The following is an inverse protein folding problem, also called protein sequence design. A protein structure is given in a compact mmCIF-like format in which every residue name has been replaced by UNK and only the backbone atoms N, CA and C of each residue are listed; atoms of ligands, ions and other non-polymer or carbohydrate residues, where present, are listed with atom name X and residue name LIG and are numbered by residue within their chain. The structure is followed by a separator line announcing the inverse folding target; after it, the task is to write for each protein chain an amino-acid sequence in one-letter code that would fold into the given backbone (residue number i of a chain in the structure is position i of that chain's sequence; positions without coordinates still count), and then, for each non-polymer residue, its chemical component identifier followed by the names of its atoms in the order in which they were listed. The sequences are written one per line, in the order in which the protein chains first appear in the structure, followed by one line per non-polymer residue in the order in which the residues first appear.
data_IF_502607679267
#
_entry.id   IF_502607679267
#
_cell.length_a   1.000
_cell.length_b   1.000
_cell.length_c   1.000
_cell.angle_alpha   90.00
_cell.angle_beta   90.00
_cell.angle_gamma   90.00
#
_symmetry.space_group_name_H-M   'P 1'
#
loop_
_entity.id
_entity.type
_entity.pdbx_description
1 polymer ?
#
# COMPACT_ATOMS: atom_id res chain seq x y z
N UNK A 1 24.34 46.25 -58.99
CA UNK A 1 24.24 47.60 -58.45
C UNK A 1 24.17 47.74 -57.37
N UNK A 2 25.05 48.49 -56.36
CA UNK A 2 25.11 49.08 -54.99
C UNK A 2 24.79 50.77 -55.72
N UNK A 3 24.23 51.38 -54.65
CA UNK A 3 24.57 51.37 -53.39
C UNK A 3 23.67 52.43 -52.29
N UNK A 4 23.96 51.76 -51.18
CA UNK A 4 23.84 53.16 -50.23
C UNK A 4 23.17 54.79 -49.68
N UNK A 5 22.35 54.66 -49.25
CA UNK A 5 21.88 55.80 -48.17
C UNK A 5 22.21 55.73 -46.74
N UNK A 6 22.92 55.60 -45.79
CA UNK A 6 23.17 56.67 -44.77
C UNK A 6 21.95 57.84 -44.45
N UNK A 7 21.62 57.12 -43.48
CA UNK A 7 21.34 58.94 -42.91
C UNK A 7 21.47 58.41 -40.79
N UNK A 8 22.62 59.12 -40.49
CA UNK A 8 23.13 59.36 -38.91
C UNK A 8 22.29 59.94 -38.50
N UNK A 9 22.01 59.69 -37.56
CA UNK A 9 20.79 60.70 -36.05
C UNK A 9 22.23 60.41 -35.17
N UNK A 10 22.80 61.22 -34.32
CA UNK A 10 23.36 61.28 -33.40
C UNK A 10 22.62 61.62 -32.04
N UNK A 11 21.68 60.49 -31.13
CA UNK A 11 21.64 60.53 -30.08
C UNK A 11 22.58 59.42 -29.12
N UNK A 12 23.25 59.87 -28.52
CA UNK A 12 24.16 59.00 -27.07
C UNK A 12 23.27 58.23 -26.49
N UNK A 13 23.17 56.88 -26.40
CA UNK A 13 22.43 55.70 -25.83
C UNK A 13 23.26 54.96 -25.80
N UNK A 14 23.26 53.93 -23.90
CA UNK A 14 24.63 53.41 -24.44
C UNK A 14 23.70 51.46 -25.08
N UNK A 15 24.79 51.16 -26.15
CA UNK A 15 24.27 50.17 -26.55
C UNK A 15 24.36 49.07 -25.67
N UNK A 16 23.19 48.59 -25.34
CA UNK A 16 23.81 46.70 -24.63
C UNK A 16 23.52 45.96 -25.62
N UNK A 17 24.47 45.56 -25.42
CA UNK A 17 25.09 44.51 -26.46
C UNK A 17 24.56 43.29 -25.95
N UNK A 18 23.40 42.62 -25.92
CA UNK A 18 23.18 41.69 -25.26
C UNK A 18 24.21 40.12 -26.27
N UNK A 19 24.73 39.80 -25.55
CA UNK A 19 25.88 38.42 -25.48
C UNK A 19 24.69 37.05 -25.77
N UNK A 20 25.22 36.58 -26.30
CA UNK A 20 24.18 35.11 -26.69
C UNK A 20 24.35 34.41 -24.88
N UNK A 21 22.58 34.46 -24.81
CA UNK A 21 22.42 34.04 -23.47
C UNK A 21 22.92 32.61 -23.08
N UNK A 22 24.12 32.45 -22.54
CA UNK A 22 24.86 31.01 -22.16
C UNK A 22 23.82 30.25 -21.46
N UNK A 23 23.27 29.15 -22.20
CA UNK A 23 22.04 28.65 -21.30
C UNK A 23 22.85 27.52 -20.11
N UNK A 24 23.55 28.42 -18.58
CA UNK A 24 23.93 27.80 -17.52
C UNK A 24 23.09 26.66 -17.66
N UNK A 25 23.51 25.47 -18.14
CA UNK A 25 23.01 23.99 -17.62
C UNK A 25 23.86 23.33 -16.39
N UNK A 26 22.74 23.77 -15.22
CA UNK A 26 23.33 23.31 -14.27
C UNK A 26 23.48 21.36 -13.94
N UNK A 27 24.30 20.78 -14.05
CA UNK A 27 24.28 19.07 -13.75
C UNK A 27 24.34 19.13 -12.26
N UNK A 28 23.59 17.54 -12.40
CA UNK A 28 23.41 16.76 -11.04
C UNK A 28 23.96 15.54 -11.06
N UNK A 29 25.24 15.43 -10.27
CA UNK A 29 25.67 14.40 -10.13
C UNK A 29 24.35 13.00 -9.34
N UNK A 30 23.91 12.16 -10.25
CA UNK A 30 23.49 10.74 -10.16
C UNK A 30 24.11 9.50 -9.67
N UNK A 31 24.00 9.29 -8.34
CA UNK A 31 24.56 8.14 -7.92
C UNK A 31 23.75 6.86 -7.81
N UNK A 32 24.07 5.45 -7.78
CA UNK A 32 23.40 4.65 -7.02
C UNK A 32 24.49 3.99 -6.15
N UNK A 33 23.35 3.51 -5.15
CA UNK A 33 24.27 3.07 -3.61
C UNK A 33 25.14 1.76 -4.06
N UNK A 34 26.34 1.90 -3.97
CA UNK A 34 27.77 0.96 -4.15
C UNK A 34 27.49 0.76 -5.91
N UNK A 35 27.35 1.61 -6.49
CA UNK A 35 27.09 1.67 -8.00
C UNK A 35 27.82 2.64 -8.58
N UNK A 36 27.22 2.58 -10.27
CA UNK A 36 27.54 3.63 -11.42
C UNK A 36 27.08 5.37 -10.79
N UNK A 37 27.82 5.79 -11.24
CA UNK A 37 27.40 7.62 -11.06
C UNK A 37 27.58 7.59 -12.55
N UNK A 38 25.86 9.01 -12.83
CA UNK A 38 26.46 9.92 -13.78
C UNK A 38 26.05 11.46 -13.76
N UNK A 39 25.85 12.38 -14.62
CA UNK A 39 26.12 13.54 -14.25
C UNK A 39 24.77 13.64 -15.73
N UNK A 40 23.73 14.71 -15.06
CA UNK A 40 22.45 14.85 -16.15
C UNK A 40 22.24 16.50 -15.83
N UNK A 41 21.38 17.19 -16.55
CA UNK A 41 20.83 18.27 -16.25
C UNK A 41 19.72 18.44 -15.22
N UNK A 42 19.65 19.11 -14.35
CA UNK A 42 19.03 19.19 -13.38
C UNK A 42 17.59 19.56 -13.82
N UNK A 43 16.42 18.88 -12.94
CA UNK A 43 15.22 18.66 -13.40
C UNK A 43 14.77 17.42 -14.06
N UNK A 44 15.92 16.96 -14.60
CA UNK A 44 15.81 15.11 -15.48
C UNK A 44 14.81 14.57 -14.41
N UNK A 45 14.18 13.40 -15.47
CA UNK A 45 13.18 12.56 -14.77
C UNK A 45 14.21 11.36 -13.75
N UNK A 46 13.55 10.56 -12.82
CA UNK A 46 14.20 9.66 -11.92
C UNK A 46 14.76 8.42 -13.61
N UNK A 47 13.46 8.22 -14.34
CA UNK A 47 13.54 7.40 -15.36
C UNK A 47 14.52 7.71 -16.38
N UNK A 48 14.93 8.74 -16.94
CA UNK A 48 16.00 9.13 -17.93
C UNK A 48 17.24 8.95 -16.49
N UNK A 49 17.51 9.47 -15.38
CA UNK A 49 18.59 8.73 -14.92
C UNK A 49 18.99 7.53 -14.44
N UNK A 50 17.89 6.62 -14.44
CA UNK A 50 18.15 4.64 -14.27
C UNK A 50 18.29 4.76 -15.91
N UNK A 51 17.87 5.12 -17.10
CA UNK A 51 18.59 4.67 -18.11
C UNK A 51 19.75 5.50 -18.86
N UNK A 52 20.46 6.37 -18.03
CA UNK A 52 21.49 6.99 -18.06
C UNK A 52 22.61 6.19 -17.56
N UNK A 53 22.32 5.33 -16.34
CA UNK A 53 23.21 4.65 -15.75
C UNK A 53 23.14 3.03 -15.96
N UNK A 54 22.36 3.12 -17.54
CA UNK A 54 21.95 1.64 -17.35
C UNK A 54 21.06 0.24 -16.64
N UNK A 55 19.92 1.16 -15.79
CA UNK A 55 19.64 0.35 -14.85
C UNK A 55 18.31 0.57 -15.57
N UNK A 56 17.75 1.00 -16.58
CA UNK A 56 16.35 1.40 -17.13
C UNK A 56 16.59 -0.27 -18.01
N UNK A 57 15.33 -1.48 -17.32
CA UNK A 57 14.97 -2.57 -17.93
C UNK A 57 14.13 -2.96 -17.97
N UNK A 58 13.55 -3.48 -18.36
CA UNK A 58 11.93 -4.29 -18.71
C UNK A 58 12.11 -4.79 -16.86
N UNK A 59 10.79 -4.14 -16.41
CA UNK A 59 10.12 -4.71 -14.74
C UNK A 59 10.62 -3.43 -13.93
N UNK A 60 11.42 -2.77 -13.76
CA UNK A 60 11.22 -1.45 -13.07
C UNK A 60 10.11 -0.52 -12.83
N UNK A 61 9.65 -0.44 -11.80
CA UNK A 61 8.63 -0.08 -11.85
C UNK A 61 8.16 1.28 -10.82
N UNK A 62 9.29 1.63 -9.91
CA UNK A 62 9.27 2.99 -9.41
C UNK A 62 10.86 3.09 -9.15
N UNK A 63 11.46 4.05 -8.21
CA UNK A 63 12.55 4.35 -7.63
C UNK A 63 12.60 4.65 -6.32
N UNK A 64 13.66 4.05 -5.64
CA UNK A 64 14.13 5.40 -4.38
C UNK A 64 15.34 6.05 -4.76
N UNK A 65 14.70 7.43 -4.46
CA UNK A 65 15.00 8.89 -4.43
C UNK A 65 15.71 9.09 -2.76
N UNK A 66 16.51 9.06 -2.41
CA UNK A 66 17.31 9.34 -1.24
C UNK A 66 16.51 8.40 0.01
N UNK A 67 16.38 7.24 0.00
CA UNK A 67 15.22 6.62 0.80
C UNK A 67 13.78 6.47 0.57
N UNK A 68 13.45 7.13 -0.50
CA UNK A 68 11.98 7.78 -0.68
C UNK A 68 11.67 7.03 -1.83
N UNK A 69 10.57 6.09 -1.51
CA UNK A 69 9.68 5.19 -3.30
C UNK A 69 9.06 6.71 -3.76
N UNK A 70 9.09 7.08 -4.88
CA UNK A 70 9.16 8.20 -5.80
C UNK A 70 8.39 7.36 -7.50
N UNK A 71 7.88 8.22 -8.35
CA UNK A 71 7.48 7.60 -9.53
C UNK A 71 9.00 7.43 -10.74
N UNK A 72 9.18 6.88 -11.59
CA UNK A 72 9.82 7.36 -12.96
C UNK A 72 9.82 8.66 -13.54
N UNK A 73 8.19 9.42 -13.42
CA UNK A 73 8.12 10.59 -14.13
C UNK A 73 8.50 11.46 -12.94
N UNK A 74 9.28 11.38 -11.71
CA UNK A 74 9.49 12.20 -10.67
C UNK A 74 10.89 13.02 -11.11
N UNK A 75 10.67 14.71 -11.12
CA UNK A 75 12.13 15.00 -11.54
C UNK A 75 13.12 15.37 -10.50
N UNK A 76 14.35 15.09 -10.61
CA UNK A 76 15.31 14.83 -9.83
C UNK A 76 16.04 16.28 -9.85
N UNK A 77 16.63 16.55 -7.99
CA UNK A 77 17.02 17.81 -8.15
C UNK A 77 18.10 17.94 -6.35
N UNK A 78 19.31 18.58 -6.93
CA UNK A 78 20.15 17.70 -6.27
C UNK A 78 21.17 16.82 -6.55
N UNK A 79 21.73 16.02 -5.70
CA UNK A 79 22.92 15.27 -5.88
C UNK A 79 22.53 13.55 -5.59
N UNK A 80 20.78 13.11 -5.85
CA UNK A 80 20.63 12.17 -5.23
C UNK A 80 20.72 10.77 -5.40
N UNK A 81 20.88 9.98 -4.79
CA UNK A 81 20.70 8.11 -4.72
C UNK A 81 20.01 7.72 -5.03
N UNK A 82 19.72 7.01 -6.47
CA UNK A 82 18.97 6.35 -7.11
C UNK A 82 18.78 4.83 -6.89
N UNK A 83 17.61 4.21 -6.29
CA UNK A 83 17.64 2.69 -6.52
C UNK A 83 16.51 2.16 -7.26
N UNK A 84 16.73 1.41 -8.42
CA UNK A 84 15.23 0.82 -9.15
C UNK A 84 14.85 -0.06 -8.48
N UNK A 85 13.29 -0.06 -8.93
CA UNK A 85 12.54 -0.91 -7.66
C UNK A 85 11.47 -1.77 -8.74
N UNK A 86 11.40 -3.19 -8.42
CA UNK A 86 11.03 -3.80 -9.17
C UNK A 86 10.17 -4.74 -8.40
N UNK A 87 9.05 -6.06 -8.90
CA UNK A 87 8.10 -6.65 -8.43
C UNK A 87 8.50 -7.93 -7.37
N UNK A 88 9.95 -7.74 -7.71
CA UNK A 88 10.78 -8.68 -6.36
C UNK A 88 10.61 -7.91 -4.85
N UNK A 89 10.83 -6.57 -5.08
CA UNK A 89 11.06 -5.66 -3.65
C UNK A 89 9.46 -5.49 -3.17
N UNK A 90 9.20 -5.42 -2.18
CA UNK A 90 8.43 -4.97 -1.34
C UNK A 90 7.81 -3.87 -1.69
N UNK A 91 8.61 -2.80 -1.72
CA UNK A 91 8.05 -1.92 -2.09
C UNK A 91 7.77 -1.41 -3.66
N UNK A 92 8.55 -2.13 -4.31
CA UNK A 92 7.81 -2.20 -5.92
C UNK A 92 6.71 -3.29 -5.76
N UNK A 93 6.11 -4.75 -5.06
CA UNK A 93 5.03 -4.36 -4.81
C UNK A 93 3.60 -3.85 -4.59
N UNK A 94 3.93 -3.39 -3.93
CA UNK A 94 3.29 -1.68 -3.54
C UNK A 94 2.93 -1.33 -3.92
N UNK A 95 3.86 -0.31 -5.07
CA UNK A 95 3.54 0.77 -6.48
C UNK A 95 2.92 -0.61 -7.29
N UNK A 96 2.59 -1.39 -7.41
CA UNK A 96 2.70 -1.98 -8.65
C UNK A 96 1.20 -2.53 -8.17
N UNK A 97 0.64 -2.95 -6.90
CA UNK A 97 -0.49 -2.82 -6.74
C UNK A 97 -1.59 -1.64 -6.32
N UNK A 98 -0.62 -1.04 -6.15
CA UNK A 98 -1.58 0.42 -5.83
C UNK A 98 -2.20 0.76 -7.38
N UNK A 99 -0.99 0.57 -8.31
CA UNK A 99 -1.39 1.40 -9.66
C UNK A 99 -2.79 0.34 -9.75
N UNK A 100 -2.64 -0.75 -9.99
CA UNK A 100 -3.74 -1.94 -10.11
C UNK A 100 -4.84 -1.57 -9.59
N UNK A 101 -5.17 -1.08 -8.03
CA UNK A 101 -6.41 -0.75 -7.28
C UNK A 101 -6.84 0.60 -8.31
N UNK A 102 -6.16 1.47 -8.81
CA UNK A 102 -6.58 2.76 -9.98
C UNK A 102 -6.98 1.82 -11.38
N UNK A 103 -6.51 0.97 -11.74
CA UNK A 103 -7.01 0.70 -13.05
C UNK A 103 -8.42 -0.21 -13.00
N UNK A 104 -8.75 -1.06 -11.53
CA UNK A 104 -9.86 -1.68 -10.84
C UNK A 104 -11.25 -0.43 -11.04
N UNK A 105 -10.33 0.69 -10.05
CA UNK A 105 -11.59 1.85 -9.99
C UNK A 105 -11.59 2.61 -11.16
N UNK A 106 -11.27 2.66 -12.16
CA UNK A 106 -11.51 3.04 -13.19
C UNK A 106 -12.16 2.10 -14.06
N UNK A 107 -12.05 0.64 -14.06
CA UNK A 107 -13.21 0.06 -14.65
C UNK A 107 -14.15 -0.34 -14.11
N UNK A 108 -14.45 0.12 -12.72
CA UNK A 108 -15.60 -0.12 -11.88
C UNK A 108 -16.32 1.31 -12.64
N UNK A 109 -15.81 2.60 -12.56
CA UNK A 109 -16.18 3.77 -13.44
C UNK A 109 -16.98 3.83 -14.41
N UNK A 110 -16.36 3.11 -15.42
CA UNK A 110 -16.34 3.23 -16.86
C UNK A 110 -18.20 2.36 -16.68
N UNK A 111 -18.09 1.32 -15.77
CA UNK A 111 -19.27 0.53 -16.17
C UNK A 111 -20.27 0.93 -15.27
N UNK A 112 -19.95 1.39 -13.88
CA UNK A 112 -21.24 1.85 -13.12
C UNK A 112 -20.72 3.29 -12.70
N UNK A 113 -20.94 3.93 -13.41
CA UNK A 113 -20.86 5.81 -13.43
C UNK A 113 -21.10 6.40 -12.17
N UNK A 114 -22.58 5.97 -11.54
CA UNK A 114 -23.12 6.05 -10.18
C UNK A 114 -22.18 5.88 -9.14
N UNK A 115 -21.17 5.17 -9.34
CA UNK A 115 -20.03 4.62 -7.99
C UNK A 115 -19.33 5.47 -7.71
N UNK A 116 -19.25 6.05 -6.58
CA UNK A 116 -18.01 7.24 -6.26
C UNK A 116 -17.06 6.46 -5.46
N UNK A 117 -16.17 7.15 -5.61
CA UNK A 117 -14.98 6.37 -5.67
C UNK A 117 -14.45 7.31 -3.86
N UNK A 118 -13.97 6.26 -3.41
CA UNK A 118 -13.33 6.19 -1.57
C UNK A 118 -11.92 6.25 -1.35
N UNK A 119 -11.81 5.23 -1.03
CA UNK A 119 -10.02 4.70 -0.79
C UNK A 119 -9.82 3.71 -1.30
N UNK A 120 -8.45 2.95 -1.54
CA UNK A 120 -8.21 2.13 -1.97
C UNK A 120 -6.25 1.51 -1.78
N UNK A 121 -6.21 1.17 -0.47
CA UNK A 121 -4.55 0.84 -0.50
C UNK A 121 -4.33 -0.60 -0.98
N UNK A 122 -2.92 -0.41 -1.44
CA UNK A 122 -2.25 -1.38 -1.73
C UNK A 122 -1.81 -2.47 -0.22
N UNK A 123 -2.06 -3.87 -0.03
CA UNK A 123 -2.00 -4.57 0.83
C UNK A 123 -0.90 -5.67 0.39
N UNK A 124 -0.17 -6.39 1.19
CA UNK A 124 1.27 -7.32 1.08
C UNK A 124 0.63 -8.38 -0.14
N UNK A 125 -0.08 -8.87 -0.50
CA UNK A 125 -0.51 -9.82 -2.08
C UNK A 125 -1.85 -9.42 -2.09
N UNK A 126 -2.49 -8.66 -2.03
CA UNK A 126 -3.65 -8.04 -2.60
C UNK A 126 -4.16 -6.44 -2.52
N UNK A 127 -4.78 -6.31 -2.93
CA UNK A 127 -5.65 -4.73 -2.40
C UNK A 127 -6.89 -4.68 -2.44
N UNK A 128 -7.91 -3.68 -1.85
CA UNK A 128 -9.01 -3.39 -2.12
C UNK A 128 -9.37 -1.65 -2.14
N UNK A 129 -10.32 -2.15 -3.05
CA UNK A 129 -10.98 -0.31 -3.30
C UNK A 129 -12.36 -0.22 -2.71
N UNK A 130 -12.63 0.47 -2.42
CA UNK A 130 -13.73 1.42 -1.57
C UNK A 130 -14.87 1.82 -2.56
N UNK A 131 -16.22 1.48 -2.69
CA UNK A 131 -17.12 2.11 -3.54
C UNK A 131 -18.52 2.68 -2.66
N UNK A 132 -19.02 3.97 -2.70
CA UNK A 132 -20.04 4.44 -2.56
C UNK A 132 -20.61 4.13 -3.49
N UNK A 133 -21.68 2.80 -3.28
CA UNK A 133 -22.86 2.31 -4.64
C UNK A 133 -24.22 1.98 -3.62
N UNK A 134 -25.13 2.35 -4.75
CA UNK A 134 -26.26 2.12 -3.95
C UNK A 134 -26.79 0.31 -3.92
N UNK A 135 -26.20 -0.68 -4.61
CA UNK A 135 -26.45 -2.04 -4.15
C UNK A 135 -25.14 -2.50 -3.81
N UNK A 136 -24.86 -3.79 -3.61
CA UNK A 136 -23.96 -4.87 -3.61
C UNK A 136 -23.10 -5.21 -4.93
N UNK A 137 -21.86 -5.50 -5.22
CA UNK A 137 -21.26 -5.92 -6.58
C UNK A 137 -21.55 -7.37 -6.33
N UNK A 138 -22.15 -7.84 -7.51
CA UNK A 138 -22.22 -9.35 -7.71
C UNK A 138 -21.07 -10.19 -8.30
N UNK A 139 -21.21 -11.63 -8.38
CA UNK A 139 -20.07 -12.20 -9.15
C UNK A 139 -19.83 -11.69 -10.32
N UNK A 140 -20.28 -11.59 -11.04
CA UNK A 140 -21.48 -11.30 -12.71
C UNK A 140 -20.63 -9.94 -12.97
N UNK A 141 -20.90 -8.74 -11.83
CA UNK A 141 -20.33 -7.86 -12.01
C UNK A 141 -18.36 -7.51 -11.77
N UNK A 142 -17.97 -8.68 -10.93
CA UNK A 142 -16.76 -8.42 -10.96
C UNK A 142 -15.98 -9.63 -12.26
N UNK A 143 -16.80 -9.91 -12.87
CA UNK A 143 -15.83 -10.75 -14.15
C UNK A 143 -16.05 -9.61 -15.18
N UNK A 144 -17.29 -8.60 -14.96
CA UNK A 144 -17.51 -7.59 -16.10
C UNK A 144 -16.26 -5.93 -15.99
N UNK A 145 -15.90 -6.43 -14.89
CA UNK A 145 -14.52 -5.27 -14.07
C UNK A 145 -13.20 -6.09 -14.04
N UNK A 146 -12.88 -7.17 -13.73
CA UNK A 146 -11.91 -7.89 -14.33
C UNK A 146 -11.79 -7.44 -15.63
N UNK A 147 -12.72 -8.47 -16.61
CA UNK A 147 -12.39 -7.98 -18.49
C UNK A 147 -12.36 -6.51 -18.69
N UNK A 148 -12.61 -5.31 -18.12
CA UNK A 148 -13.04 -4.17 -18.42
C UNK A 148 -11.47 -3.37 -17.90
N UNK A 149 -10.60 -4.14 -16.85
CA UNK A 149 -9.56 -3.80 -16.46
C UNK A 149 -8.48 -4.30 -17.35
N UNK A 150 -8.78 -5.83 -18.09
CA UNK A 150 -7.60 -6.19 -19.08
C UNK A 150 -7.74 -5.15 -20.17
N UNK A 151 -8.60 -4.39 -20.64
CA UNK A 151 -9.04 -4.29 -22.11
C UNK A 151 -7.97 -2.24 -21.26
N UNK A 152 -8.33 -1.93 -20.05
CA UNK A 152 -7.55 -0.59 -19.82
C UNK A 152 -6.13 -0.96 -19.69
N UNK A 153 -5.56 -2.18 -19.16
CA UNK A 153 -4.33 -2.59 -19.11
C UNK A 153 -3.88 -2.51 -20.79
N UNK A 154 -4.86 -3.23 -21.52
CA UNK A 154 -4.31 -2.96 -23.23
C UNK A 154 -4.22 -1.88 -23.94
N UNK A 155 -5.17 -0.62 -23.65
CA UNK A 155 -4.68 0.90 -23.76
C UNK A 155 -3.57 1.07 -23.69
N UNK A 156 -2.62 0.56 -22.38
CA UNK A 156 -1.46 0.97 -22.20
C UNK A 156 -1.25 2.73 -21.88
N UNK A 157 -2.39 3.45 -21.05
CA UNK A 157 -2.53 4.29 -20.52
C UNK A 157 -1.21 5.16 -19.91
N UNK A 158 -0.48 6.13 -20.17
CA UNK A 158 0.22 7.03 -19.43
C UNK A 158 -0.51 7.52 -18.55
N UNK A 159 0.65 6.97 -16.94
CA UNK A 159 -0.29 7.63 -15.73
C UNK A 159 0.66 8.23 -15.40
N UNK A 160 -0.19 10.17 -15.09
CA UNK A 160 0.87 11.43 -14.98
C UNK A 160 -0.02 11.50 -13.48
N UNK A 161 0.95 12.28 -12.66
CA UNK A 161 1.26 12.85 -11.43
C UNK A 161 0.71 14.48 -11.65
N UNK A 162 -0.33 14.89 -10.77
CA UNK A 162 -0.91 16.56 -10.87
C UNK A 162 -0.89 16.91 -9.76
N UNK A 163 -0.18 18.16 -9.49
CA UNK A 163 -0.71 18.44 -8.17
C UNK A 163 -1.61 19.88 -7.95
N UNK A 164 -2.23 19.92 -6.91
CA UNK A 164 -3.21 21.18 -7.07
C UNK A 164 -3.13 22.03 -5.91
N UNK A 165 -3.73 23.07 -5.61
CA UNK A 165 -3.91 23.83 -4.20
C UNK A 165 -4.84 23.20 -3.57
N UNK A 166 -5.71 23.68 -2.38
CA UNK A 166 -6.97 22.77 -1.58
C UNK A 166 -8.52 22.95 -2.58
N UNK A 167 -7.83 24.27 -2.73
CA UNK A 167 -9.38 24.90 -3.57
C UNK A 167 -9.10 24.32 -4.82
N UNK A 168 -8.57 24.25 -5.71
CA UNK A 168 -8.65 23.66 -6.99
C UNK A 168 -8.70 22.14 -6.90
N UNK A 169 -8.41 21.10 -5.94
CA UNK A 169 -8.84 20.47 -5.82
C UNK A 169 -10.19 19.42 -5.35
N UNK A 170 -10.76 20.36 -4.59
CA UNK A 170 -11.97 20.82 -3.73
C UNK A 170 -13.10 21.27 -5.24
N UNK A 171 -12.46 21.99 -6.69
CA UNK A 171 -13.31 22.54 -7.25
C UNK A 171 -13.40 21.27 -8.18
N UNK A 172 -12.03 21.00 -8.39
CA UNK A 172 -12.27 19.97 -9.38
C UNK A 172 -12.72 18.23 -9.27
N UNK A 173 -13.02 18.03 -7.97
CA UNK A 173 -13.76 16.68 -7.25
C UNK A 173 -15.06 17.02 -7.53
N UNK A 174 -15.38 18.32 -6.50
CA UNK A 174 -16.94 18.20 -6.80
C UNK A 174 -17.46 18.74 -8.39
N UNK A 175 -16.77 19.12 -9.42
CA UNK A 175 -17.52 19.10 -10.34
C UNK A 175 -17.78 17.83 -10.99
N UNK A 176 -16.72 16.38 -10.75
CA UNK A 176 -16.90 15.19 -10.76
C UNK A 176 -18.45 14.60 -10.11
N UNK A 177 -18.65 15.27 -9.13
CA UNK A 177 -19.33 14.62 -8.11
C UNK A 177 -18.48 13.40 -7.42
N UNK A 178 -18.04 13.61 -7.04
CA UNK A 178 -17.20 12.57 -6.05
C UNK A 178 -17.03 13.41 -4.42
N UNK A 179 -18.09 13.59 -4.01
CA UNK A 179 -17.98 14.17 -2.40
C UNK A 179 -17.08 13.43 -1.49
N UNK A 180 -17.10 12.34 -1.95
CA UNK A 180 -15.85 11.68 -0.70
C UNK A 180 -14.53 11.92 -0.59
N UNK A 181 -13.98 12.35 -2.05
CA UNK A 181 -13.13 12.45 -2.36
C UNK A 181 -12.93 14.46 -2.20
N UNK A 182 -13.62 15.50 -2.46
CA UNK A 182 -13.85 16.43 -1.46
C UNK A 182 -13.90 16.09 -0.08
N UNK A 183 -14.68 15.23 0.77
CA UNK A 183 -14.48 15.47 2.23
C UNK A 183 -13.22 15.05 3.00
N UNK A 184 -12.86 14.28 1.98
CA UNK A 184 -11.12 13.45 2.46
C UNK A 184 -9.83 14.91 2.26
N UNK A 185 -10.10 15.77 1.38
CA UNK A 185 -9.29 16.87 0.92
C UNK A 185 -9.97 17.90 1.80
N UNK A 186 -10.59 18.17 2.37
CA UNK A 186 -11.09 19.11 3.44
C UNK A 186 -10.51 18.89 4.64
N UNK A 187 -10.19 17.65 4.88
CA UNK A 187 -9.49 17.05 5.94
C UNK A 187 -8.32 17.44 5.87
N UNK A 188 -7.50 17.34 5.11
CA UNK A 188 -6.06 17.65 4.80
C UNK A 188 -5.41 19.10 5.36
N UNK A 189 -4.41 19.02 5.93
CA UNK A 189 -3.57 20.23 6.55
C UNK A 189 -3.82 21.52 5.62
N UNK A 190 -3.70 22.63 5.62
CA UNK A 190 -3.42 23.60 4.88
C UNK A 190 -1.65 24.16 4.34
N UNK A 191 -2.16 24.10 3.39
CA UNK A 191 -0.61 24.14 2.64
C UNK A 191 0.58 22.90 2.46
N UNK A 192 -0.42 21.83 2.28
CA UNK A 192 0.10 20.74 1.86
C UNK A 192 -0.67 20.63 0.06
N UNK A 193 0.46 19.90 -0.38
CA UNK A 193 0.09 20.08 -1.87
C UNK A 193 -1.17 18.59 -1.60
N UNK A 194 -2.27 19.28 -3.07
CA UNK A 194 -2.82 18.07 -3.20
C UNK A 194 -2.40 17.31 -4.07
N UNK A 195 -2.44 15.93 -4.49
CA UNK A 195 -1.70 15.25 -5.53
C UNK A 195 -3.01 14.62 -5.79
N UNK A 196 -3.02 14.16 -7.09
CA UNK A 196 -4.00 13.29 -7.72
C UNK A 196 -3.18 12.00 -8.67
N UNK A 197 -3.64 11.44 -9.41
CA UNK A 197 -3.28 10.70 -10.51
C UNK A 197 -3.93 10.10 -11.76
N UNK A 198 -3.96 10.23 -13.00
CA UNK A 198 -4.92 10.39 -14.30
C UNK A 198 -4.08 9.23 -14.89
N UNK A 199 -5.06 8.75 -15.37
CA UNK A 199 -4.70 7.59 -16.49
C UNK A 199 -5.80 7.71 -17.48
N UNK A 200 -5.63 8.16 -19.11
CA UNK A 200 -6.38 8.75 -19.62
C UNK A 200 -7.21 9.92 -19.67
N UNK A 201 -9.13 9.61 -18.97
CA UNK A 201 -9.76 10.25 -18.73
C UNK A 201 -10.15 10.19 -17.15
N UNK A 202 -9.73 9.26 -16.55
CA UNK A 202 -10.13 8.66 -14.86
C UNK A 202 -8.91 9.51 -14.48
N UNK A 203 -9.30 9.78 -13.17
CA UNK A 203 -8.38 10.95 -12.32
C UNK A 203 -9.10 10.64 -10.82
N UNK A 204 -8.17 9.88 -9.84
CA UNK A 204 -8.23 9.77 -8.72
C UNK A 204 -6.91 10.52 -7.90
N UNK A 205 -7.64 11.29 -6.20
CA UNK A 205 -7.01 11.44 -5.71
C UNK A 205 -6.35 11.07 -4.84
N UNK A 206 -4.61 10.69 -4.63
CA UNK A 206 -3.83 9.91 -4.52
C UNK A 206 -2.37 10.30 -3.88
N UNK A 207 -1.90 10.06 -3.10
CA UNK A 207 -0.15 10.26 -2.93
C UNK A 207 0.99 9.45 -4.13
N UNK A 208 -0.07 8.61 -4.51
CA UNK A 208 1.45 7.61 -4.87
C UNK A 208 1.97 7.06 -4.27
N UNK A 209 3.34 6.71 -5.05
CA UNK A 209 4.23 6.45 -6.10
C UNK A 209 2.92 5.65 -7.18
N UNK A 210 2.84 5.77 -8.41
CA UNK A 210 2.37 4.77 -9.69
C UNK A 210 3.85 4.42 -10.54
N UNK A 211 2.93 3.55 -10.64
CA UNK A 211 3.46 2.20 -12.07
C UNK A 211 3.82 3.90 -13.51
N UNK A 212 4.31 3.74 -14.56
CA UNK A 212 4.75 4.82 -15.72
C UNK A 212 3.34 4.73 -16.42
N UNK A 213 2.99 3.23 -16.56
CA UNK A 213 1.48 3.27 -17.60
C UNK A 213 0.88 1.97 -17.29
N UNK A 214 -0.61 2.18 -17.28
CA UNK A 214 -1.66 1.07 -17.31
C UNK A 214 -0.99 -0.62 -17.31
N UNK A 215 0.05 -0.36 -18.81
CA UNK A 215 0.26 -1.84 -19.72
C UNK A 215 1.42 -2.25 -18.90
N UNK A 216 2.20 -1.76 -17.90
CA UNK A 216 2.89 -2.63 -16.99
C UNK A 216 2.63 -3.34 -15.69
N UNK A 217 1.09 -3.49 -15.69
CA UNK A 217 0.24 -4.43 -14.78
C UNK A 217 0.32 -5.72 -16.29
N UNK A 218 0.69 -6.70 -15.85
CA UNK A 218 0.18 -7.89 -16.16
C UNK A 218 -1.73 -8.41 -16.36
N UNK A 219 -1.78 -8.52 -15.14
CA UNK A 219 -2.80 -9.48 -14.93
C UNK A 219 -3.27 -8.90 -13.48
N UNK A 220 -4.26 -8.64 -13.41
CA UNK A 220 -5.15 -8.67 -11.85
C UNK A 220 -6.57 -9.81 -12.17
N UNK A 221 -6.69 -10.11 -10.47
CA UNK A 221 -7.89 -10.99 -10.59
C UNK A 221 -9.02 -10.36 -9.61
N UNK A 222 -10.34 -10.16 -9.32
CA UNK A 222 -10.67 -9.84 -7.92
C UNK A 222 -11.10 -11.19 -7.40
N UNK A 223 -11.44 -10.80 -6.20
CA UNK A 223 -11.35 -11.78 -5.32
C UNK A 223 -12.32 -12.49 -4.66
N UNK A 224 -13.59 -10.88 -4.04
CA UNK A 224 -14.76 -10.89 -3.11
C UNK A 224 -14.91 -9.79 -3.30
N UNK A 225 -16.01 -9.60 -2.63
CA UNK A 225 -16.54 -8.29 -2.30
C UNK A 225 -17.43 -8.45 -0.54
N UNK A 226 -16.99 -7.14 -0.03
CA UNK A 226 -17.70 -6.75 1.80
C UNK A 226 -18.56 -5.64 1.82
N UNK A 227 -19.34 -5.51 2.58
CA UNK A 227 -19.68 -4.32 3.03
C UNK A 227 -18.27 -3.89 3.65
N UNK A 228 -18.01 -1.87 4.21
CA UNK A 228 -17.10 -1.26 4.68
C UNK A 228 -17.82 -0.14 5.51
N UNK A 229 -17.82 0.11 6.78
CA UNK A 229 -18.32 1.46 7.35
C UNK A 229 -17.06 2.67 6.47
N UNK A 230 -17.73 3.79 6.00
CA UNK A 230 -16.85 5.04 5.68
C UNK A 230 -15.91 5.25 7.08
N UNK A 231 -14.59 5.20 7.28
CA UNK A 231 -13.39 6.04 8.27
C UNK A 231 -13.88 4.46 9.15
N UNK A 232 -14.29 3.61 8.63
CA UNK A 232 -13.86 2.69 10.03
C UNK A 232 -15.74 2.13 11.01
N UNK A 233 -15.96 3.98 10.78
CA UNK A 233 -17.62 4.01 12.00
C UNK A 233 -18.99 3.37 11.45
N UNK A 234 -19.19 2.66 12.30
CA UNK A 234 -20.95 2.25 11.72
C UNK A 234 -21.89 3.35 11.80
N UNK A 235 -21.56 4.09 12.25
CA UNK A 235 -22.72 5.37 12.33
C UNK A 235 -22.68 5.90 10.84
N UNK A 236 -21.28 5.71 10.14
CA UNK A 236 -21.27 6.19 8.73
C UNK A 236 -22.15 5.36 7.57
N UNK A 237 -22.17 5.88 6.55
CA UNK A 237 -22.39 4.95 5.04
C UNK A 237 -21.90 3.81 4.83
N UNK A 238 -22.13 2.70 4.73
CA UNK A 238 -21.67 1.31 3.94
C UNK A 238 -21.43 1.49 3.06
N UNK A 239 -19.95 1.59 2.54
CA UNK A 239 -19.23 0.97 1.30
C UNK A 239 -19.28 -0.21 0.55
N UNK A 240 -19.46 -0.55 -0.53
CA UNK A 240 -18.95 -1.77 -1.22
C UNK A 240 -17.36 -1.95 -1.26
N UNK A 241 -16.54 -2.70 -0.88
CA UNK A 241 -15.74 -3.04 -0.94
C UNK A 241 -15.21 -3.98 -2.03
N UNK A 242 -14.41 -4.02 -2.90
CA UNK A 242 -13.94 -5.52 -3.62
C UNK A 242 -12.33 -5.38 -3.62
N UNK A 243 -12.52 -6.33 -3.16
CA UNK A 243 -10.89 -6.56 -3.17
C UNK A 243 -10.49 -7.53 -4.13
N UNK A 244 -8.83 -7.39 -4.29
CA UNK A 244 -8.55 -8.00 -5.80
C UNK A 244 -6.98 -8.20 -5.23
N UNK A 245 -6.42 -8.89 -6.31
CA UNK A 245 -4.74 -9.10 -6.26
C UNK A 245 -4.16 -9.14 -8.19
N UNK A 246 -3.31 -8.94 -8.01
CA UNK A 246 -2.41 -8.38 -9.17
C UNK A 246 -0.99 -8.95 -9.48
N UNK A 247 -0.74 -9.43 -9.96
CA UNK A 247 0.59 -10.31 -10.65
C UNK A 247 1.34 -9.61 -11.89
N UNK A 248 2.93 -9.85 -12.17
CA UNK A 248 3.27 -9.87 -13.80
C UNK A 248 2.52 -10.98 -14.57
N UNK A 249 2.38 -12.07 -14.34
CA UNK A 249 1.68 -13.07 -15.39
C UNK A 249 0.57 -13.75 -14.61
N UNK A 250 -0.42 -14.38 -15.40
CA UNK A 250 -1.44 -15.34 -15.39
C UNK A 250 -0.84 -16.50 -14.06
N UNK A 251 0.23 -16.50 -14.63
CA UNK A 251 0.45 -18.27 -14.04
C UNK A 251 0.72 -17.66 -12.70
N UNK A 252 1.23 -16.64 -11.99
CA UNK A 252 1.43 -16.41 -10.54
C UNK A 252 0.22 -16.01 -10.06
N UNK A 253 -0.59 -15.40 -11.11
CA UNK A 253 -2.29 -14.88 -10.04
C UNK A 253 -3.04 -16.53 -10.31
N UNK A 254 -3.01 -17.59 -11.02
CA UNK A 254 -3.17 -18.68 -10.63
C UNK A 254 -2.39 -19.63 -10.01
N UNK A 255 -1.35 -19.19 -9.26
CA UNK A 255 -0.31 -20.15 -8.31
C UNK A 255 -0.60 -19.18 -6.98
N UNK A 256 -0.72 -18.11 -6.96
CA UNK A 256 -1.50 -17.34 -5.59
C UNK A 256 -3.25 -18.01 -5.17
N UNK A 257 -4.06 -18.19 -6.29
CA UNK A 257 -5.74 -18.82 -6.44
C UNK A 257 -5.15 -19.75 -5.54
N UNK A 258 -4.16 -20.82 -6.13
CA UNK A 258 -4.13 -22.18 -5.87
C UNK A 258 -3.56 -22.14 -4.21
N UNK A 259 -2.72 -21.46 -3.91
CA UNK A 259 -1.99 -21.08 -2.19
C UNK A 259 -3.51 -20.96 -1.58
N UNK A 260 -4.44 -19.79 -2.36
CA UNK A 260 -5.48 -19.60 -1.19
C UNK A 260 -6.68 -20.77 -0.72
N UNK A 261 -6.44 -21.45 -1.91
CA UNK A 261 -7.67 -22.74 -1.68
C UNK A 261 -6.80 -24.00 -0.72
N UNK A 262 -5.15 -24.22 -0.89
CA UNK A 262 -4.64 -24.97 -0.29
C UNK A 262 -4.86 -24.24 1.09
N UNK A 263 -4.68 -23.06 1.78
CA UNK A 263 -4.72 -22.02 2.70
C UNK A 263 -6.08 -22.69 3.84
N UNK A 264 -7.44 -22.33 2.58
CA UNK A 264 -8.70 -22.35 2.98
C UNK A 264 -9.06 -24.46 3.27
N UNK A 265 -8.00 -25.16 2.80
CA UNK A 265 -7.93 -26.49 3.00
C UNK A 265 -7.41 -27.32 4.38
N UNK A 266 -6.43 -26.38 4.63
CA UNK A 266 -5.53 -26.51 6.15
C UNK A 266 -5.84 -25.62 7.11
N UNK A 267 -7.21 -24.76 6.85
CA UNK A 267 -7.36 -24.12 8.01
C UNK A 267 -7.55 -24.80 9.24
N UNK A 268 -7.16 -24.63 10.09
CA UNK A 268 -6.86 -25.52 11.90
C UNK A 268 -8.70 -25.72 12.35
N UNK A 269 -9.34 -24.63 12.32
CA UNK A 269 -10.49 -24.85 12.65
C UNK A 269 -11.35 -26.14 11.68
N UNK A 270 -11.02 -26.14 10.99
CA UNK A 270 -11.85 -26.98 9.89
C UNK A 270 -11.16 -28.39 10.26
N UNK A 271 -9.82 -28.39 9.89
CA UNK A 271 -9.73 -29.85 10.55
C UNK A 271 -9.15 -30.09 11.49
N UNK A 272 -9.18 -29.52 12.88
CA UNK A 272 -8.79 -29.46 13.66
C UNK A 272 -10.43 -30.46 14.50
N UNK A 273 -11.53 -30.08 14.03
CA UNK A 273 -12.88 -30.16 14.02
C UNK A 273 -13.34 -31.64 12.83
N UNK A 274 -12.55 -31.87 12.10
CA UNK A 274 -12.50 -33.26 11.05
C UNK A 274 -12.37 -34.02 11.69
N UNK A 275 -10.64 -33.96 12.17
CA UNK A 275 -9.96 -35.27 12.89
C UNK A 275 -10.25 -34.98 14.09
N UNK A 276 -11.28 -34.28 14.54
CA UNK A 276 -11.53 -34.45 16.05
C UNK A 276 -10.06 -34.14 16.92
N UNK A 277 -9.96 -33.18 17.06
CA UNK A 277 -8.19 -33.11 17.64
C UNK A 277 -8.81 -32.12 19.07
N UNK A 278 -9.45 -31.23 18.75
CA UNK A 278 -10.02 -29.92 19.72
C UNK A 278 -11.34 -29.52 19.45
N UNK A 279 -11.91 -29.10 20.62
CA UNK A 279 -13.32 -28.13 20.94
C UNK A 279 -12.95 -27.67 21.66
N UNK A 280 -14.03 -26.17 21.23
CA UNK A 280 -14.35 -25.06 22.01
C UNK A 280 -15.88 -25.40 22.59
N UNK A 281 -16.16 -25.22 24.12
CA UNK A 281 -17.43 -25.35 24.43
C UNK A 281 -17.97 -23.66 25.05
N UNK A 282 -19.57 -23.54 25.14
CA UNK A 282 -19.49 -22.35 25.43
C UNK A 282 -19.86 -22.70 27.34
N UNK A 283 -19.33 -24.12 27.60
CA UNK A 283 -19.50 -24.33 29.14
C UNK A 283 -18.49 -23.91 29.93
N UNK A 284 -17.06 -23.90 28.94
CA UNK A 284 -15.62 -23.59 29.19
C UNK A 284 -15.51 -22.38 29.06
N UNK A 285 -15.75 -21.79 27.90
CA UNK A 285 -15.45 -20.27 27.67
C UNK A 285 -15.01 -20.28 26.48
N UNK A 286 -15.47 -18.64 25.59
CA UNK A 286 -14.79 -18.74 24.29
C UNK A 286 -13.29 -18.60 24.23
N UNK A 287 -12.72 -19.23 23.39
CA UNK A 287 -11.19 -19.03 23.22
C UNK A 287 -10.35 -20.41 24.36
N UNK A 288 -11.31 -21.06 24.81
CA UNK A 288 -10.44 -21.94 25.91
C UNK A 288 -10.54 -22.94 24.94
N UNK A 289 -9.45 -23.80 24.37
CA UNK A 289 -9.96 -25.06 23.88
C UNK A 289 -9.40 -26.27 24.63
N UNK A 290 -9.96 -27.42 24.69
CA UNK A 290 -9.97 -28.76 24.68
C UNK A 290 -9.49 -29.50 24.47
N UNK A 291 -8.06 -30.13 24.53
CA UNK A 291 -7.65 -30.91 23.46
C UNK A 291 -8.60 -32.16 23.87
N UNK A 292 -8.65 -32.93 22.46
CA UNK A 292 -9.08 -34.16 22.47
C UNK A 292 -7.69 -35.23 22.76
N UNK A 293 -7.97 -36.59 22.44
CA UNK A 293 -6.50 -37.27 22.63
C UNK A 293 -6.11 -37.13 21.39
N UNK A 294 -6.10 -37.25 20.49
CA UNK A 294 -5.45 -37.41 19.44
C UNK A 294 -4.97 -35.90 18.81
N UNK A 295 -5.13 -34.35 19.47
CA UNK A 295 -4.90 -33.35 19.50
C UNK A 295 -4.09 -33.37 20.56
N UNK A 296 -4.22 -34.13 21.31
CA UNK A 296 -3.24 -34.55 22.61
C UNK A 296 -1.87 -34.47 22.40
N UNK A 297 -1.97 -35.48 21.78
CA UNK A 297 -1.08 -36.37 21.28
C UNK A 297 -0.18 -35.46 20.74
N UNK A 298 -0.74 -34.73 19.26
CA UNK A 298 0.16 -33.99 18.22
C UNK A 298 0.96 -32.71 19.33
N UNK A 299 0.43 -32.33 19.77
CA UNK A 299 0.74 -31.41 20.96
C UNK A 299 1.51 -31.75 21.60
N UNK A 300 1.53 -32.82 22.35
CA UNK A 300 3.09 -32.87 23.79
C UNK A 300 3.95 -33.68 22.67
N UNK A 301 4.43 -34.03 21.19
CA UNK A 301 5.17 -34.44 20.55
C UNK A 301 5.76 -32.63 20.35
N UNK A 302 4.91 -31.85 20.05
CA UNK A 302 5.39 -30.49 19.46
C UNK A 302 6.66 -29.94 21.04
N UNK A 303 5.80 -29.96 22.19
CA UNK A 303 5.95 -29.64 23.33
C UNK A 303 7.56 -29.99 23.47
N UNK A 304 7.85 -31.47 23.51
CA UNK A 304 8.76 -31.93 23.92
C UNK A 304 9.58 -32.11 22.72
N UNK A 305 9.69 -32.01 21.14
CA UNK A 305 10.45 -31.62 20.65
C UNK A 305 10.78 -30.01 20.95
N UNK A 306 9.93 -28.89 20.53
CA UNK A 306 10.23 -27.49 21.56
C UNK A 306 11.45 -27.31 22.47
N UNK A 307 11.32 -28.33 23.46
CA UNK A 307 11.33 -28.41 25.03
C UNK A 307 13.11 -28.79 24.33
N UNK A 308 13.61 -30.07 23.74
CA UNK A 308 14.96 -30.66 23.56
C UNK A 308 15.62 -29.64 23.02
N UNK A 309 15.01 -29.07 22.08
CA UNK A 309 15.76 -27.65 21.29
C UNK A 309 16.50 -26.86 22.22
N UNK A 310 15.50 -26.25 23.21
CA UNK A 310 15.79 -25.03 23.64
C UNK A 310 16.74 -25.53 25.19
N UNK A 311 16.90 -26.91 25.15
CA UNK A 311 17.73 -27.37 26.27
C UNK A 311 19.17 -27.50 25.61
N UNK A 312 18.97 -28.25 24.27
CA UNK A 312 20.26 -28.48 23.74
C UNK A 312 20.97 -27.07 23.37
N UNK A 313 20.18 -25.69 22.97
CA UNK A 313 20.98 -24.38 22.86
C UNK A 313 21.16 -23.66 24.06
N UNK A 314 20.87 -24.23 25.20
CA UNK A 314 21.39 -23.57 26.47
C UNK A 314 20.73 -22.82 27.41
N UNK A 315 19.26 -23.21 26.78
CA UNK A 315 17.86 -22.28 27.99
C UNK A 315 17.63 -23.30 29.13
N UNK A 316 17.45 -22.73 30.57
CA UNK A 316 17.12 -23.57 31.27
C UNK A 316 15.35 -23.58 31.60
N UNK A 317 14.87 -24.65 32.12
CA UNK A 317 13.75 -24.54 32.21
C UNK A 317 13.27 -23.99 33.46
N UNK A 318 11.70 -23.11 33.44
CA UNK A 318 11.41 -22.84 34.14
C UNK A 318 10.30 -23.03 34.43
N UNK A 319 9.77 -23.29 35.97
CA UNK A 319 7.95 -22.87 35.99
C UNK A 319 7.71 -21.81 37.37
N UNK A 320 6.47 -21.43 36.69
CA UNK A 320 6.30 -20.38 37.67
C UNK A 320 4.42 -20.49 37.81
N UNK A 321 4.33 -20.16 39.01
CA UNK A 321 2.21 -20.19 39.11
C UNK A 321 1.90 -19.42 37.79
N UNK A 322 0.45 -19.84 37.61
CA UNK A 322 -0.56 -18.95 37.52
C UNK A 322 -1.26 -17.65 37.76
N UNK A 323 -0.49 -18.00 38.93
CA UNK A 323 -1.43 -16.70 39.66
C UNK A 323 -0.32 -15.68 40.66
N UNK A 324 -0.13 -14.70 40.82
CA UNK A 324 0.73 -14.48 41.89
C UNK A 324 0.09 -13.08 42.22
N UNK A 325 0.61 -11.93 43.62
CA UNK A 325 0.02 -10.92 44.27
C UNK A 325 0.19 -10.38 43.14
N UNK A 326 -1.12 -9.30 42.86
CA UNK A 326 -1.24 -8.08 42.04
C UNK A 326 -0.07 -7.23 42.17
N UNK A 327 0.57 -6.79 43.27
CA UNK A 327 2.13 -6.42 43.59
C UNK A 327 3.06 -5.88 42.71
N UNK A 328 2.84 -7.11 42.08
CA UNK A 328 3.85 -8.21 41.33
C UNK A 328 4.20 -7.21 39.94
N UNK A 329 2.76 -7.24 39.41
CA UNK A 329 2.06 -6.49 38.07
C UNK A 329 2.38 -4.92 38.34
N UNK A 330 1.76 -4.50 39.35
CA UNK A 330 1.85 -3.46 39.60
C UNK A 330 3.52 -2.38 39.60
N UNK A 331 4.16 -3.15 39.87
CA UNK A 331 5.84 -3.20 39.69
C UNK A 331 6.39 -3.50 38.57
N UNK A 332 6.05 -4.37 37.90
CA UNK A 332 6.42 -4.55 36.29
C UNK A 332 5.39 -3.65 35.77
N UNK A 333 4.66 -2.37 36.02
CA UNK A 333 3.82 -1.40 35.40
C UNK A 333 2.56 -2.42 34.23
N UNK A 334 2.41 -4.08 34.32
CA UNK A 334 1.27 -3.83 33.41
C UNK A 334 -0.19 -3.66 33.95
N UNK A 335 0.09 -3.17 35.55
CA UNK A 335 -1.56 -2.83 35.92
C UNK A 335 -2.52 -1.52 34.99
N UNK A 336 -1.20 -0.27 34.95
CA UNK A 336 -1.05 0.53 34.47
C UNK A 336 -1.21 0.65 32.76
N UNK A 337 -0.48 -0.31 32.11
CA UNK A 337 -0.72 -0.33 30.59
C UNK A 337 -1.63 -1.09 29.94
N UNK A 338 -1.96 -1.95 30.83
CA UNK A 338 -2.71 -3.38 29.96
C UNK A 338 -4.19 -3.99 30.64
N UNK A 339 -4.63 -3.10 31.95
CA UNK A 339 -5.80 -3.10 32.68
C UNK A 339 -6.80 -3.56 32.03
N UNK A 340 -7.16 -2.82 31.14
CA UNK A 340 -8.54 -3.57 30.48
C UNK A 340 -8.25 -4.87 29.76
N UNK A 341 -6.93 -5.48 29.35
CA UNK A 341 -6.91 -6.62 28.71
C UNK A 341 -6.47 -7.68 30.02
N UNK A 342 -6.47 -7.37 31.36
CA UNK A 342 -6.46 -7.97 32.09
C UNK A 342 -7.40 -8.68 32.69
N UNK A 343 -7.99 -10.08 33.47
CA UNK A 343 -8.66 -10.25 34.31
C UNK A 343 -8.71 -9.44 35.79
N UNK A 344 -10.14 -9.37 36.31
CA UNK A 344 -10.11 -8.86 37.72
C UNK A 344 -9.18 -9.41 38.54
N UNK A 345 -8.52 -9.12 39.35
CA UNK A 345 -8.15 -9.00 40.47
C UNK A 345 -8.85 -9.80 41.31
N UNK A 346 -8.76 -11.30 42.02
CA UNK A 346 -8.85 -12.15 42.73
C UNK A 346 -8.50 -11.67 44.32
N UNK A 347 -9.44 -11.50 45.14
CA UNK A 347 -9.25 -11.16 46.69
C UNK A 347 -9.52 -12.24 47.36
N UNK A 348 -8.42 -13.06 48.05
CA UNK A 348 -8.24 -14.13 49.02
C UNK A 348 -7.37 -13.67 50.22
N UNK A 349 -8.55 -14.18 51.64
CA UNK A 349 -7.51 -14.06 52.47
C UNK A 349 -6.90 -12.73 52.52
N UNK A 350 -7.31 -11.35 52.55
CA UNK A 350 -6.98 -10.26 52.72
C UNK A 350 -6.32 -9.44 51.57
N UNK A 351 -5.81 -10.15 50.53
CA UNK A 351 -4.52 -10.46 49.60
C UNK A 351 -5.39 -10.20 48.32
N UNK A 352 -4.86 -9.43 47.27
CA UNK A 352 -5.13 -9.43 46.11
C UNK A 352 -4.35 -10.52 44.85
N UNK A 353 -4.65 -11.52 44.36
CA UNK A 353 -4.11 -12.13 43.25
C UNK A 353 -4.46 -11.75 42.11
N UNK A 354 -3.54 -12.24 40.88
CA UNK A 354 -4.13 -11.66 39.68
C UNK A 354 -3.22 -12.73 38.40
N UNK A 355 -4.30 -13.47 37.82
CA UNK A 355 -3.76 -14.51 37.02
C UNK A 355 -2.99 -13.88 35.97
N UNK A 356 -1.22 -14.50 35.69
CA UNK A 356 -0.77 -13.53 34.76
C UNK A 356 -0.79 -13.20 33.49
N UNK A 357 -0.56 -12.20 33.17
CA UNK A 357 -1.17 -11.64 32.07
C UNK A 357 -0.63 -11.75 30.85
N UNK A 358 1.02 -12.66 30.79
CA UNK A 358 1.16 -13.41 29.90
C UNK A 358 1.93 -14.78 30.28
N UNK A 359 2.42 -15.61 28.93
CA UNK A 359 2.54 -16.84 29.48
C UNK A 359 4.17 -17.50 30.73
#
# INVERSE_FOLDING_TARGET
MNPRHWLASRRRGAFVVFGPLELVITLMKISVKDGPTTDLPAGETVGAALSALGLAGHGVLAAKVDGTVVDLSRPLSGNPTVEPLQFNSVEGREVYRHSSTHIMAQAVKELFPSAQLTIGPALEDSFYYDFAYDRPFTPEDLEKIEARAAEIIARNLTITRREFSKQEAVDFFQARGEQYKVELIQGFPDGEPITAYSQGDFVDLCRGPHLPTTGAVGTIKLLTTAGAYWRGDERNPMLQRIYGTSFPTKAEVDAYLARLEEIKRRDHRKVGKELDLISIQDEIGPGLVLWHPKGAAVRLLIENFWREQHIRDGYDLVYSPHTARLDLWKTSGHVDYYRENMFPAMKLEGSEYQLKPMN
#
